data_IF_788077502089
#
_entry.id   IF_788077502089
#
_cell.length_a   1.000
_cell.length_b   1.000
_cell.length_c   1.000
_cell.angle_alpha   90.00
_cell.angle_beta   90.00
_cell.angle_gamma   90.00
#
_symmetry.space_group_name_H-M   'P 1'
#
loop_
_entity.id
_entity.type
_entity.pdbx_description
1 polymer ?
#
# COMPACT_ATOMS: atom_id res chain seq x y z
N UNK A 1 17.36 -52.92 9.78
CA UNK A 1 16.68 -52.02 8.41
C UNK A 1 15.17 -51.75 8.47
N UNK A 2 14.23 -52.15 9.21
CA UNK A 2 12.67 -51.69 9.43
C UNK A 2 12.81 -50.26 10.57
N UNK A 3 14.17 -50.11 11.21
CA UNK A 3 13.82 -49.18 12.38
C UNK A 3 15.26 -47.93 11.73
N UNK A 4 15.34 -47.99 10.37
CA UNK A 4 16.23 -47.21 10.16
C UNK A 4 15.64 -46.61 9.15
N UNK A 5 14.95 -47.13 7.94
CA UNK A 5 13.73 -46.41 7.51
C UNK A 5 12.60 -45.55 8.25
N UNK A 6 12.30 -46.27 9.87
CA UNK A 6 11.63 -45.41 10.65
C UNK A 6 11.81 -44.09 10.94
N UNK A 7 13.13 -44.03 11.40
CA UNK A 7 14.04 -42.98 12.43
C UNK A 7 13.91 -41.49 11.10
N UNK A 8 14.56 -42.19 9.81
CA UNK A 8 14.33 -41.39 8.37
C UNK A 8 13.65 -40.75 8.02
N UNK A 9 12.23 -41.46 8.56
CA UNK A 9 10.97 -41.04 8.08
C UNK A 9 10.28 -40.01 9.01
N UNK A 10 10.46 -40.20 10.48
CA UNK A 10 10.00 -39.43 11.20
C UNK A 10 10.90 -38.31 11.47
N UNK A 11 12.85 -38.49 11.23
CA UNK A 11 13.52 -37.33 10.32
C UNK A 11 12.76 -36.58 9.71
N UNK A 12 12.25 -37.15 8.57
CA UNK A 12 12.17 -35.53 7.62
C UNK A 12 10.45 -35.29 7.47
N UNK A 13 10.17 -36.01 8.73
CA UNK A 13 8.35 -35.53 9.05
C UNK A 13 8.72 -34.26 9.62
N UNK A 14 9.52 -34.44 10.72
CA UNK A 14 9.77 -33.31 11.85
C UNK A 14 10.27 -32.09 11.21
N UNK A 15 11.59 -32.54 10.47
CA UNK A 15 11.58 -31.27 9.55
C UNK A 15 10.95 -30.70 8.49
N UNK A 16 9.89 -31.72 7.83
CA UNK A 16 8.79 -31.04 7.55
C UNK A 16 7.82 -29.99 8.21
N UNK A 17 7.51 -30.32 9.54
CA UNK A 17 6.79 -29.80 10.50
C UNK A 17 7.76 -28.14 10.91
N UNK A 18 8.94 -28.50 10.64
CA UNK A 18 10.15 -27.34 11.37
C UNK A 18 9.87 -25.93 10.16
N UNK A 19 10.12 -26.93 8.62
CA UNK A 19 10.11 -25.78 7.68
C UNK A 19 9.02 -25.32 7.41
N UNK A 20 7.75 -25.97 7.62
CA UNK A 20 6.55 -25.21 7.64
C UNK A 20 6.10 -24.36 8.45
N UNK A 21 6.61 -24.45 9.82
CA UNK A 21 6.24 -23.47 10.92
C UNK A 21 7.28 -22.54 10.68
N UNK A 22 8.38 -22.41 10.03
CA UNK A 22 8.80 -21.54 9.86
C UNK A 22 8.75 -20.33 8.62
N UNK A 23 8.11 -21.51 7.34
CA UNK A 23 7.63 -20.92 6.31
C UNK A 23 6.26 -19.77 6.56
N UNK A 24 5.62 -20.08 7.89
CA UNK A 24 4.10 -19.82 8.05
C UNK A 24 4.41 -18.78 9.27
N UNK A 25 5.32 -18.75 10.01
CA UNK A 25 5.89 -17.57 10.49
C UNK A 25 5.24 -16.61 10.31
N UNK A 26 4.91 -15.46 11.22
CA UNK A 26 4.11 -13.82 10.95
C UNK A 26 5.23 -13.27 10.74
N UNK A 27 5.58 -12.23 9.66
CA UNK A 27 6.50 -10.83 9.24
C UNK A 27 6.34 -10.37 10.86
N UNK A 28 7.93 -9.78 11.39
CA UNK A 28 7.49 -9.25 12.70
C UNK A 28 6.84 -7.68 12.00
N UNK A 29 5.46 -7.88 12.64
CA UNK A 29 4.67 -6.73 12.56
C UNK A 29 5.10 -5.31 12.74
N UNK A 30 5.49 -4.21 11.87
CA UNK A 30 6.09 -2.64 12.39
C UNK A 30 5.05 -2.04 13.32
N UNK A 31 5.70 -1.69 14.66
CA UNK A 31 4.36 -0.67 15.07
C UNK A 31 4.53 0.20 14.80
N UNK A 32 3.49 0.73 14.08
CA UNK A 32 3.06 2.01 13.42
C UNK A 32 2.50 2.94 14.46
N UNK A 33 2.40 2.46 15.56
CA UNK A 33 2.10 3.57 16.32
C UNK A 33 3.46 3.82 17.90
N UNK A 34 4.08 3.37 17.20
CA UNK A 34 5.63 3.63 18.16
C UNK A 34 6.60 4.07 17.60
N UNK A 35 6.77 5.51 18.37
CA UNK A 35 8.15 6.50 17.41
C UNK A 35 8.16 7.76 17.76
N UNK A 36 8.85 8.76 17.44
CA UNK A 36 9.00 10.09 17.71
C UNK A 36 8.82 10.39 16.14
N UNK A 37 8.08 11.51 16.19
CA UNK A 37 7.30 12.12 15.15
C UNK A 37 8.42 12.88 14.54
N UNK A 38 8.82 13.72 13.38
CA UNK A 38 9.64 14.54 13.25
C UNK A 38 9.29 16.22 13.74
N UNK A 39 8.09 16.22 14.07
CA UNK A 39 7.82 17.87 14.16
C UNK A 39 7.86 17.66 15.94
N UNK A 40 8.59 16.17 16.58
CA UNK A 40 9.04 16.23 18.20
C UNK A 40 10.37 16.75 18.03
N UNK A 41 11.20 16.18 16.77
CA UNK A 41 12.53 16.76 16.61
C UNK A 41 13.07 17.47 16.34
N UNK A 42 14.61 17.86 17.02
CA UNK A 42 15.33 19.30 16.48
C UNK A 42 16.33 18.51 14.69
N UNK A 43 15.92 19.48 13.85
CA UNK A 43 16.53 19.12 12.55
C UNK A 43 18.35 19.61 12.35
N UNK A 44 19.19 18.75 12.73
CA UNK A 44 20.72 19.29 12.39
C UNK A 44 20.82 19.05 10.76
N UNK A 45 21.84 20.23 10.57
CA UNK A 45 22.49 20.00 9.23
C UNK A 45 23.63 20.26 9.38
N UNK A 46 24.08 19.05 8.62
CA UNK A 46 26.22 19.32 7.91
C UNK A 46 25.98 19.40 6.23
N UNK A 47 27.07 20.41 5.93
CA UNK A 47 27.60 20.42 4.62
C UNK A 47 29.03 20.11 4.44
N UNK A 48 29.14 19.35 3.56
CA UNK A 48 30.27 18.72 3.11
C UNK A 48 30.57 18.56 1.52
N UNK A 49 30.76 20.11 0.65
CA UNK A 49 31.37 20.17 -0.36
C UNK A 49 29.56 20.65 -1.02
N UNK A 50 29.49 19.54 -2.02
CA UNK A 50 28.18 19.50 -2.57
C UNK A 50 27.07 18.60 -1.86
N UNK A 51 27.76 18.12 -0.82
CA UNK A 51 26.46 17.37 -0.07
C UNK A 51 26.24 17.62 1.07
N UNK A 52 25.04 17.98 1.41
CA UNK A 52 23.74 18.25 2.56
C UNK A 52 23.53 17.01 3.26
N UNK A 53 24.17 16.91 4.31
CA UNK A 53 22.55 15.97 5.45
C UNK A 53 22.11 16.70 6.13
N UNK A 54 20.21 16.50 6.12
CA UNK A 54 19.80 16.72 7.25
C UNK A 54 19.46 15.51 7.80
N UNK A 55 19.22 15.91 9.38
CA UNK A 55 19.01 15.06 9.78
C UNK A 55 18.11 15.31 11.33
N UNK A 56 17.44 14.24 11.81
CA UNK A 56 16.80 14.12 12.90
C UNK A 56 17.30 14.00 14.32
N UNK A 57 17.36 15.00 14.94
CA UNK A 57 18.24 14.49 16.77
C UNK A 57 16.82 15.04 17.57
N UNK A 58 16.91 14.08 18.76
CA UNK A 58 16.41 14.12 19.73
C UNK A 58 16.78 15.24 20.66
N UNK A 59 16.33 15.68 21.98
CA UNK A 59 17.26 16.79 23.22
C UNK A 59 18.39 16.80 23.16
N UNK A 60 18.83 15.41 23.33
CA UNK A 60 20.34 14.89 23.94
C UNK A 60 21.19 15.92 22.44
N UNK A 61 20.62 15.47 21.32
CA UNK A 61 21.04 15.97 20.24
C UNK A 61 22.03 14.25 19.65
N UNK A 62 21.09 13.35 19.77
CA UNK A 62 21.39 12.10 18.86
C UNK A 62 20.49 11.96 18.06
N UNK A 63 20.92 11.13 16.58
CA UNK A 63 20.38 10.85 15.63
C UNK A 63 18.95 9.85 15.97
N UNK A 64 17.76 10.37 15.39
CA UNK A 64 16.41 9.55 15.74
C UNK A 64 15.70 8.97 14.70
N UNK A 65 15.15 8.11 14.42
CA UNK A 65 14.28 8.09 12.98
C UNK A 65 13.09 8.91 13.61
N UNK A 66 12.77 9.60 12.51
CA UNK A 66 11.09 9.94 12.40
C UNK A 66 10.26 8.80 11.96
N UNK A 67 9.36 8.28 12.88
CA UNK A 67 8.52 7.70 12.26
C UNK A 67 7.56 7.92 11.52
N UNK A 68 7.01 9.00 11.16
CA UNK A 68 6.04 9.78 10.30
C UNK A 68 6.94 10.06 8.87
N UNK A 69 8.63 9.71 8.66
CA UNK A 69 9.07 10.42 7.73
C UNK A 69 9.76 8.80 7.31
N UNK A 70 10.05 8.04 8.24
CA UNK A 70 10.50 6.57 8.02
C UNK A 70 11.88 6.95 7.48
N UNK A 71 13.21 7.57 7.99
CA UNK A 71 14.22 7.98 8.21
C UNK A 71 14.66 8.83 9.28
N UNK A 72 15.88 8.68 9.85
CA UNK A 72 16.57 10.05 10.74
C UNK A 72 17.21 10.84 10.05
N UNK A 73 18.03 10.52 8.52
CA UNK A 73 18.68 10.92 7.68
C UNK A 73 18.24 11.29 6.67
N UNK A 74 18.25 12.33 5.73
CA UNK A 74 18.28 12.56 4.27
C UNK A 74 19.83 13.18 3.69
N UNK A 75 20.45 12.06 3.23
CA UNK A 75 21.50 12.74 2.63
C UNK A 75 21.35 13.63 0.79
N UNK A 76 21.51 14.51 0.44
CA UNK A 76 21.47 15.23 -0.56
C UNK A 76 22.67 15.51 -1.37
N UNK A 77 23.15 14.92 -2.73
CA UNK A 77 23.86 15.76 -3.60
C UNK A 77 23.84 16.51 -4.67
N UNK A 78 24.30 17.72 -4.64
CA UNK A 78 23.77 18.82 -5.84
C UNK A 78 24.80 19.01 -6.58
N UNK A 79 24.11 19.31 -7.80
CA UNK A 79 25.14 19.89 -8.79
C UNK A 79 25.76 21.09 -8.88
N UNK A 80 26.63 21.81 -9.86
CA UNK A 80 26.99 23.21 -9.61
C UNK A 80 26.02 24.36 -9.75
N UNK A 81 24.82 23.68 -10.52
CA UNK A 81 23.31 24.98 -10.40
C UNK A 81 22.66 24.76 -8.95
N UNK A 82 23.24 24.11 -8.14
CA UNK A 82 22.33 24.00 -7.14
C UNK A 82 21.17 22.66 -6.73
N UNK A 83 20.97 21.95 -8.16
CA UNK A 83 20.25 21.51 -8.44
C UNK A 83 20.20 20.39 -7.54
N UNK A 84 18.89 19.53 -6.74
CA UNK A 84 19.37 18.20 -6.23
C UNK A 84 19.85 16.81 -7.37
N UNK A 85 20.88 16.81 -7.83
CA UNK A 85 21.11 15.24 -8.22
C UNK A 85 21.03 13.65 -7.65
N UNK A 86 20.91 13.91 -6.29
CA UNK A 86 20.51 12.66 -5.48
C UNK A 86 20.23 12.59 -4.01
N UNK A 87 19.46 12.09 -4.36
CA UNK A 87 18.82 11.40 -2.20
C UNK A 87 18.90 10.20 -1.74
N UNK A 88 19.54 9.42 -0.63
CA UNK A 88 19.82 8.45 0.10
C UNK A 88 19.20 9.15 1.85
N UNK A 89 18.34 7.77 1.61
CA UNK A 89 17.73 7.99 3.09
C UNK A 89 18.60 6.90 3.93
N UNK A 90 18.43 7.51 5.52
CA UNK A 90 19.69 6.44 6.63
C UNK A 90 18.47 6.48 7.95
N UNK A 91 18.73 5.66 8.69
CA UNK A 91 18.13 4.95 9.78
C UNK A 91 19.54 5.66 10.52
N UNK A 92 19.03 5.87 11.82
CA UNK A 92 19.74 6.84 12.79
C UNK A 92 21.04 6.04 13.36
N UNK A 93 21.06 4.68 13.30
CA UNK A 93 22.59 4.01 13.05
C UNK A 93 23.59 4.10 11.69
N UNK A 94 23.02 4.63 10.73
CA UNK A 94 23.70 5.32 9.69
C UNK A 94 23.30 4.06 8.39
N UNK A 95 22.65 2.93 8.33
CA UNK A 95 22.32 2.05 7.16
C UNK A 95 21.43 2.86 6.86
N UNK A 96 21.54 2.31 5.14
CA UNK A 96 20.50 2.62 4.56
C UNK A 96 19.10 2.10 4.40
N UNK A 97 17.94 2.92 4.77
CA UNK A 97 16.33 2.53 5.03
C UNK A 97 15.68 2.43 3.48
N UNK A 98 14.70 1.91 3.87
CA UNK A 98 13.40 1.76 2.43
C UNK A 98 12.43 3.21 2.91
N UNK A 99 12.27 3.88 2.21
CA UNK A 99 10.97 4.88 1.79
C UNK A 99 10.08 3.91 1.16
N UNK A 100 9.01 4.77 1.05
CA UNK A 100 7.51 4.31 0.50
C UNK A 100 7.91 3.45 -0.85
N UNK A 101 6.57 2.02 -1.18
CA UNK A 101 7.42 1.91 -2.11
C UNK A 101 8.70 1.19 -2.60
N UNK A 102 9.72 0.85 -1.46
CA UNK A 102 10.62 0.26 -0.94
C UNK A 102 12.13 0.71 -1.78
N UNK A 103 12.04 1.43 -2.18
CA UNK A 103 13.28 2.52 -2.24
C UNK A 103 14.40 3.06 -1.27
N UNK A 104 15.32 3.26 -1.55
CA UNK A 104 16.30 3.79 -0.55
C UNK A 104 16.90 5.22 -1.02
N UNK A 105 17.17 5.37 -1.91
CA UNK A 105 17.27 6.56 -2.58
C UNK A 105 16.44 7.12 -4.08
N UNK A 106 16.84 8.40 -4.05
CA UNK A 106 16.68 8.83 -5.75
C UNK A 106 17.35 9.36 -6.68
N UNK A 107 17.90 9.50 -7.72
CA UNK A 107 18.92 9.78 -8.64
C UNK A 107 17.99 10.73 -9.45
N UNK A 108 18.13 11.92 -9.86
CA UNK A 108 17.92 13.54 -10.88
C UNK A 108 18.48 12.95 -11.96
N UNK A 109 18.51 12.91 -13.20
CA UNK A 109 19.01 14.02 -14.38
C UNK A 109 18.22 15.11 -14.76
N UNK A 110 18.85 16.24 -15.48
CA UNK A 110 18.18 17.07 -15.51
C UNK A 110 18.62 17.37 -17.06
N UNK A 111 17.70 17.66 -18.01
CA UNK A 111 17.81 18.13 -19.63
C UNK A 111 16.81 18.70 -19.76
N UNK A 112 16.86 20.16 -20.18
CA UNK A 112 16.33 21.56 -20.77
C UNK A 112 14.85 21.39 -19.97
N UNK A 113 13.56 20.93 -20.29
CA UNK A 113 12.86 20.61 -19.95
C UNK A 113 12.37 19.58 -19.28
N UNK A 114 12.99 18.55 -19.25
CA UNK A 114 12.70 16.98 -18.91
C UNK A 114 13.68 16.67 -17.72
N UNK A 115 13.28 15.72 -16.86
CA UNK A 115 14.42 15.36 -15.54
C UNK A 115 13.59 13.41 -15.67
N UNK A 116 14.98 13.01 -15.19
CA UNK A 116 15.23 11.43 -15.61
C UNK A 116 15.02 11.33 -14.24
N UNK A 117 13.98 10.41 -13.65
CA UNK A 117 14.09 10.24 -11.99
C UNK A 117 14.38 8.70 -11.61
N UNK A 118 15.33 8.23 -10.85
CA UNK A 118 16.00 6.75 -11.00
C UNK A 118 15.83 6.62 -9.56
N UNK A 119 14.98 5.28 -9.22
CA UNK A 119 14.73 4.82 -7.80
C UNK A 119 16.08 4.03 -7.31
N UNK A 120 16.51 4.15 -6.27
CA UNK A 120 17.68 3.35 -6.30
C UNK A 120 17.74 2.77 -4.95
N UNK A 121 18.18 1.17 -5.40
CA UNK A 121 18.51 0.25 -4.23
C UNK A 121 19.14 0.30 -2.84
N UNK A 122 19.79 -0.46 -1.85
CA UNK A 122 20.25 -0.21 -0.99
C UNK A 122 21.78 0.41 -1.09
N UNK A 123 22.33 0.01 -2.15
CA UNK A 123 23.63 0.74 -2.84
C UNK A 123 23.34 2.19 -2.99
N UNK A 124 22.75 2.63 -3.62
CA UNK A 124 22.48 4.39 -3.58
C UNK A 124 23.29 4.34 -4.90
N UNK A 125 23.66 3.48 -5.77
CA UNK A 125 23.97 3.47 -7.55
C UNK A 125 22.93 2.66 -8.27
N UNK A 126 22.52 1.69 -7.85
CA UNK A 126 21.67 1.00 -9.17
C UNK A 126 20.08 1.03 -8.72
N UNK A 127 19.41 1.25 -9.99
CA UNK A 127 18.19 1.82 -9.77
C UNK A 127 17.12 0.06 -8.98
N UNK A 128 16.59 0.62 -8.25
CA UNK A 128 15.50 -0.81 -8.09
C UNK A 128 13.95 -1.17 -8.49
N UNK A 129 13.38 -1.98 -8.76
CA UNK A 129 12.08 -2.01 -9.42
C UNK A 129 10.77 -1.77 -8.17
N UNK A 130 10.04 -0.56 -8.54
CA UNK A 130 8.90 -0.24 -7.16
C UNK A 130 8.23 -1.69 -7.33
N UNK A 131 7.49 -1.50 -5.98
CA UNK A 131 5.95 -2.19 -5.92
C UNK A 131 5.00 -1.97 -7.33
N UNK A 132 5.02 -0.76 -7.92
CA UNK A 132 4.34 -0.48 -8.82
C UNK A 132 4.58 -0.77 -10.11
N UNK A 133 5.95 -1.12 -10.27
CA UNK A 133 5.98 -2.10 -11.29
C UNK A 133 7.31 -1.59 -12.21
N UNK A 134 7.77 -0.14 -12.05
CA UNK A 134 8.69 0.34 -12.66
C UNK A 134 10.16 1.23 -11.70
N UNK A 135 11.19 1.49 -12.42
CA UNK A 135 12.30 1.84 -11.71
C UNK A 135 12.26 3.21 -11.73
N UNK A 136 12.18 3.85 -13.25
CA UNK A 136 12.59 5.20 -13.76
C UNK A 136 11.07 6.23 -14.42
N UNK A 137 11.38 7.15 -14.34
CA UNK A 137 10.46 8.10 -14.74
C UNK A 137 10.79 8.94 -15.17
N UNK A 138 10.47 9.46 -16.40
CA UNK A 138 10.69 10.37 -17.65
C UNK A 138 9.99 11.45 -17.29
N UNK A 139 10.35 12.41 -16.90
CA UNK A 139 9.09 13.89 -17.19
C UNK A 139 9.01 14.96 -17.65
N UNK A 140 7.96 15.27 -18.34
CA UNK A 140 8.58 16.57 -19.13
C UNK A 140 7.85 18.14 -17.83
N UNK A 141 8.34 18.90 -18.22
CA UNK A 141 8.34 20.16 -17.51
C UNK A 141 7.68 21.38 -18.35
N UNK A 142 6.80 21.94 -18.06
CA UNK A 142 6.23 23.52 -18.35
C UNK A 142 7.18 24.50 -18.06
N UNK A 143 7.47 25.35 -18.58
CA UNK A 143 8.04 26.72 -18.36
C UNK A 143 8.06 27.17 -16.81
N UNK A 144 6.86 26.84 -15.87
CA UNK A 144 6.29 27.12 -14.98
C UNK A 144 6.94 26.03 -13.79
N UNK A 145 8.01 25.46 -14.54
CA UNK A 145 8.80 23.85 -13.93
C UNK A 145 7.76 23.01 -13.08
N UNK A 146 6.50 23.02 -14.43
CA UNK A 146 5.51 21.92 -13.36
C UNK A 146 4.98 20.61 -14.68
N UNK A 147 5.16 19.23 -13.83
CA UNK A 147 5.32 18.56 -15.09
C UNK A 147 3.53 18.19 -15.52
N UNK A 148 4.45 18.21 -17.06
CA UNK A 148 2.82 18.36 -17.85
C UNK A 148 2.99 16.71 -18.74
N UNK A 149 4.18 16.08 -18.52
CA UNK A 149 3.61 14.57 -19.00
C UNK A 149 4.91 13.65 -17.86
N UNK A 150 4.86 12.55 -17.84
CA UNK A 150 5.13 11.01 -17.66
C UNK A 150 5.22 10.06 -18.03
N UNK A 151 6.59 9.85 -18.15
CA UNK A 151 6.83 7.52 -18.64
C UNK A 151 7.37 6.80 -17.78
N UNK A 152 6.74 5.59 -17.86
CA UNK A 152 7.10 5.02 -16.63
C UNK A 152 8.23 3.67 -17.41
N UNK A 153 9.40 3.57 -16.94
CA UNK A 153 10.89 2.53 -17.43
C UNK A 153 11.26 1.49 -16.33
N UNK A 154 11.48 0.04 -16.47
CA UNK A 154 12.42 -0.73 -16.19
C UNK A 154 13.60 -0.15 -15.72
N UNK A 155 14.83 -0.79 -15.36
CA UNK A 155 15.94 -0.26 -15.17
C UNK A 155 16.84 -0.64 -16.35
N UNK A 156 16.08 -0.75 -17.48
CA UNK A 156 16.62 -1.22 -19.15
C UNK A 156 16.30 -0.01 -19.74
N UNK A 157 15.38 1.12 -19.02
CA UNK A 157 14.81 2.20 -20.07
C UNK A 157 13.97 1.23 -21.74
N UNK A 158 12.87 0.10 -20.91
CA UNK A 158 12.11 -0.28 -21.69
C UNK A 158 10.72 0.41 -20.76
N UNK A 159 9.24 0.55 -21.76
CA UNK A 159 8.54 1.22 -21.14
C UNK A 159 7.84 -0.01 -19.66
N UNK A 160 7.58 0.53 -18.93
CA UNK A 160 7.23 -0.32 -17.59
C UNK A 160 5.41 -0.21 -17.42
N UNK A 161 4.74 -1.02 -17.33
CA UNK A 161 3.11 -1.14 -16.99
C UNK A 161 3.12 -0.20 -15.25
N UNK A 162 2.73 0.93 -14.53
CA UNK A 162 2.33 0.96 -13.42
C UNK A 162 0.47 0.95 -13.51
N UNK A 163 -0.09 0.01 -13.02
CA UNK A 163 -1.32 -0.03 -13.17
C UNK A 163 -2.21 -0.06 -13.98
N UNK A 164 -1.64 -0.68 -15.31
CA UNK A 164 -2.57 -0.71 -17.04
C UNK A 164 -2.27 0.58 -17.23
N UNK A 165 -1.49 1.41 -17.06
CA UNK A 165 -0.75 2.45 -18.03
C UNK A 165 0.89 2.32 -17.81
N UNK A 166 1.42 3.31 -18.87
CA UNK A 166 2.83 3.13 -19.06
C UNK A 166 3.43 5.26 -18.89
N UNK A 167 1.77 6.04 -19.04
CA UNK A 167 2.44 7.54 -18.42
C UNK A 167 1.17 7.85 -17.89
N UNK A 168 1.37 9.49 -18.02
CA UNK A 168 -0.25 10.35 -17.80
C UNK A 168 0.53 11.52 -18.03
N UNK A 169 -0.65 11.96 -18.55
CA UNK A 169 -0.58 13.70 -18.92
C UNK A 169 -1.30 14.18 -17.80
N UNK A 170 -0.96 15.81 -17.13
CA UNK A 170 -1.64 16.18 -16.33
C UNK A 170 -1.54 17.78 -17.11
N UNK A 171 -3.15 17.97 -17.05
CA UNK A 171 -4.01 19.17 -17.16
C UNK A 171 -3.63 20.34 -16.15
N UNK A 172 -3.66 21.59 -16.71
CA UNK A 172 -3.48 22.86 -15.53
C UNK A 172 -4.46 23.74 -16.15
N UNK A 173 -4.96 24.69 -14.96
CA UNK A 173 -5.75 25.77 -15.58
C UNK A 173 -5.14 27.01 -15.18
N UNK A 174 -5.44 28.22 -15.41
CA UNK A 174 -4.70 29.46 -15.57
C UNK A 174 -3.85 30.09 -14.64
N UNK A 175 -4.34 29.30 -13.25
CA UNK A 175 -3.74 29.88 -12.22
C UNK A 175 -2.72 28.78 -11.28
N UNK A 176 -2.66 27.59 -12.31
CA UNK A 176 -1.31 26.60 -12.43
C UNK A 176 -1.88 25.52 -11.74
N UNK A 177 -3.12 25.40 -11.54
CA UNK A 177 -3.44 23.97 -10.65
C UNK A 177 -3.63 22.90 -11.22
N UNK A 178 -3.04 21.68 -11.11
CA UNK A 178 -3.34 20.57 -11.47
C UNK A 178 -5.09 20.06 -11.69
N UNK A 179 -5.74 20.41 -12.89
CA UNK A 179 -7.25 19.64 -12.94
C UNK A 179 -7.78 18.52 -13.48
N UNK A 180 -6.61 17.83 -13.96
CA UNK A 180 -6.85 16.65 -14.85
C UNK A 180 -5.68 15.24 -14.79
N UNK A 181 -5.73 15.03 -14.84
CA UNK A 181 -4.95 13.15 -15.03
C UNK A 181 -5.02 12.07 -16.19
N UNK A 182 -4.77 12.23 -16.95
CA UNK A 182 -5.04 11.56 -18.21
C UNK A 182 -3.97 10.06 -18.67
N UNK A 183 -4.61 9.04 -18.38
CA UNK A 183 -3.75 8.04 -18.28
C UNK A 183 -3.59 7.56 -19.68
N UNK A 184 -1.93 6.99 -20.11
CA UNK A 184 -1.31 6.67 -21.63
C UNK A 184 -1.38 5.60 -21.73
N UNK A 185 -0.60 4.87 -22.58
CA UNK A 185 -0.39 3.52 -23.11
C UNK A 185 0.72 3.90 -23.55
N UNK A 186 1.42 2.27 -23.59
CA UNK A 186 3.27 2.33 -24.41
C UNK A 186 3.17 3.16 -25.47
N UNK A 187 2.08 4.07 -25.70
CA UNK A 187 2.30 4.45 -27.41
C UNK A 187 1.67 6.08 -27.00
N UNK A 188 1.32 6.74 -25.88
CA UNK A 188 0.72 7.89 -25.68
C UNK A 188 -0.41 8.03 -26.25
N UNK A 189 -1.36 6.81 -25.98
CA UNK A 189 -3.18 6.68 -26.25
C UNK A 189 -3.58 7.29 -25.15
N UNK A 190 -4.92 7.36 -25.31
CA UNK A 190 -5.24 7.27 -23.95
C UNK A 190 -5.99 5.84 -23.32
N UNK A 191 -5.53 5.57 -22.40
CA UNK A 191 -6.42 4.30 -21.92
C UNK A 191 -6.66 3.96 -20.48
N UNK A 192 -7.58 3.06 -19.93
CA UNK A 192 -8.34 2.75 -18.54
C UNK A 192 -6.90 1.95 -17.67
N UNK A 193 -6.89 2.73 -16.62
CA UNK A 193 -6.29 2.33 -15.42
C UNK A 193 -6.64 0.93 -15.14
N UNK A 194 -5.95 0.23 -14.49
CA UNK A 194 -7.02 -0.64 -13.59
C UNK A 194 -7.95 -0.54 -12.62
N UNK A 195 -8.00 0.51 -12.16
CA UNK A 195 -9.23 1.06 -11.38
C UNK A 195 -10.68 1.60 -12.37
N UNK A 196 -10.34 1.10 -13.81
CA UNK A 196 -11.62 1.47 -14.61
C UNK A 196 -11.82 2.56 -15.23
N UNK A 197 -11.42 3.74 -14.96
CA UNK A 197 -11.29 4.71 -16.09
C UNK A 197 -10.47 5.50 -16.40
N UNK A 198 -9.90 6.49 -17.29
CA UNK A 198 -9.02 7.10 -18.40
C UNK A 198 -8.62 8.22 -18.15
N UNK A 199 -9.67 8.95 -17.18
CA UNK A 199 -9.25 10.47 -16.94
C UNK A 199 -9.81 10.47 -15.65
N UNK A 200 -9.18 11.32 -14.98
CA UNK A 200 -9.38 12.08 -13.52
C UNK A 200 -9.20 13.15 -13.70
N UNK A 201 -10.60 13.89 -12.91
CA UNK A 201 -10.47 15.54 -12.68
C UNK A 201 -10.69 16.35 -11.45
N UNK A 202 -9.91 17.41 -11.45
CA UNK A 202 -10.14 17.71 -9.87
C UNK A 202 -11.00 18.85 -9.38
N UNK A 203 -11.63 18.95 -8.27
CA UNK A 203 -11.96 20.01 -7.92
C UNK A 203 -11.45 20.59 -6.49
N UNK A 204 -10.88 21.38 -6.00
CA UNK A 204 -10.44 22.22 -5.36
C UNK A 204 -11.10 22.92 -4.32
N UNK A 205 -10.93 23.00 -2.91
CA UNK A 205 -11.27 24.07 -1.74
C UNK A 205 -10.57 25.22 -2.00
N UNK A 206 -10.66 26.39 -0.98
CA UNK A 206 -9.99 27.15 -0.91
C UNK A 206 -8.41 27.65 -0.72
N UNK A 207 -8.00 26.74 -0.07
CA UNK A 207 -6.98 26.08 0.52
C UNK A 207 -6.17 25.32 -0.93
N UNK A 208 -6.81 25.20 -1.87
CA UNK A 208 -6.01 24.78 -2.93
C UNK A 208 -5.79 23.17 -2.99
N UNK A 209 -6.72 22.78 -1.85
CA UNK A 209 -6.47 21.15 -1.98
C UNK A 209 -7.51 20.18 -2.58
N UNK A 210 -6.83 19.08 -3.41
CA UNK A 210 -8.28 18.26 -4.02
C UNK A 210 -9.52 18.17 -3.01
N UNK A 211 -10.62 18.67 -3.06
CA UNK A 211 -11.80 18.73 -2.21
C UNK A 211 -12.93 17.52 -3.08
N UNK A 212 -12.62 17.44 -4.00
CA UNK A 212 -13.47 16.15 -5.21
C UNK A 212 -12.62 15.62 -6.23
N UNK A 213 -12.63 14.35 -6.84
CA UNK A 213 -12.22 13.85 -8.01
C UNK A 213 -13.39 12.90 -8.62
N UNK A 214 -13.01 13.05 -9.95
CA UNK A 214 -13.85 12.50 -10.77
C UNK A 214 -13.76 11.34 -12.27
N UNK A 215 -13.82 10.98 -12.24
CA UNK A 215 -13.56 9.89 -13.28
C UNK A 215 -13.98 9.96 -14.41
N UNK A 216 -13.71 9.96 -15.66
CA UNK A 216 -14.14 9.37 -17.04
C UNK A 216 -13.79 8.74 -17.85
N UNK A 217 -14.55 8.48 -19.32
CA UNK A 217 -13.79 7.49 -19.85
C UNK A 217 -12.61 8.27 -21.04
N UNK A 218 -12.45 7.42 -21.93
CA UNK A 218 -11.63 7.73 -22.71
C UNK A 218 -11.77 8.89 -23.65
N UNK A 219 -13.05 9.46 -23.95
CA UNK A 219 -14.27 10.38 -24.69
C UNK A 219 -14.29 11.41 -23.79
N UNK A 220 -14.01 11.35 -22.86
CA UNK A 220 -14.37 12.16 -21.70
C UNK A 220 -15.75 12.67 -21.03
N UNK A 221 -16.33 11.51 -21.12
CA UNK A 221 -17.55 11.29 -20.95
C UNK A 221 -17.79 10.41 -19.10
N UNK A 222 -18.32 10.80 -18.14
CA UNK A 222 -18.74 10.27 -16.94
C UNK A 222 -18.86 8.80 -16.93
N UNK A 223 -17.94 8.44 -16.42
CA UNK A 223 -17.95 7.00 -15.76
C UNK A 223 -17.46 6.65 -14.46
N UNK A 224 -18.05 5.52 -14.24
CA UNK A 224 -17.33 4.60 -12.78
C UNK A 224 -16.27 3.97 -12.53
N UNK A 225 -15.79 4.17 -11.25
CA UNK A 225 -14.34 2.75 -11.52
C UNK A 225 -14.63 1.77 -11.14
N UNK A 226 -13.91 0.54 -10.70
CA UNK A 226 -13.99 -0.54 -10.49
C UNK A 226 -14.78 -0.63 -9.14
N UNK A 227 -14.97 0.12 -8.14
CA UNK A 227 -15.78 0.20 -7.14
C UNK A 227 -17.33 0.68 -7.08
N UNK A 228 -17.56 1.04 -8.32
CA UNK A 228 -19.06 1.39 -8.85
C UNK A 228 -18.93 2.99 -8.96
N UNK A 229 -18.09 4.31 -7.94
CA UNK A 229 -18.48 5.60 -7.97
C UNK A 229 -17.95 6.06 -9.11
N UNK A 230 -18.69 6.98 -9.60
CA UNK A 230 -17.93 8.62 -10.54
C UNK A 230 -17.03 9.01 -9.49
N UNK A 231 -17.17 9.41 -8.30
CA UNK A 231 -16.11 9.93 -7.93
C UNK A 231 -16.05 9.84 -6.26
N UNK A 232 -15.64 10.82 -5.64
CA UNK A 232 -15.27 10.70 -4.43
C UNK A 232 -14.74 12.18 -3.88
N UNK A 233 -15.49 12.72 -2.68
CA UNK A 233 -15.30 13.94 -2.41
C UNK A 233 -14.63 13.49 -0.55
N UNK A 234 -13.98 14.32 -0.52
CA UNK A 234 -12.91 14.39 0.86
C UNK A 234 -12.87 15.45 1.91
N UNK A 235 -12.80 14.65 3.04
CA UNK A 235 -12.67 15.67 4.23
C UNK A 235 -11.30 15.03 4.77
N UNK A 236 -10.87 16.11 5.62
CA UNK A 236 -9.61 15.86 6.02
C UNK A 236 -9.29 16.72 7.73
N UNK A 237 -8.05 16.79 8.39
CA UNK A 237 -8.34 16.99 9.84
C UNK A 237 -7.04 17.57 9.35
N UNK A 238 -6.84 18.41 10.29
CA UNK A 238 -5.87 19.61 10.28
C UNK A 238 -4.38 19.10 9.86
N UNK A 239 -4.04 18.35 10.09
CA UNK A 239 -2.61 17.51 9.46
C UNK A 239 -3.18 17.19 7.74
N UNK A 240 -4.18 17.82 7.55
CA UNK A 240 -4.17 17.54 5.87
C UNK A 240 -4.73 16.02 5.60
N UNK A 241 -4.42 15.12 6.57
CA UNK A 241 -5.36 13.74 6.42
C UNK A 241 -6.26 13.19 5.71
N UNK A 242 -6.64 12.56 4.84
CA UNK A 242 -7.98 12.28 4.65
C UNK A 242 -8.58 11.34 5.57
N UNK A 243 -9.72 11.95 6.28
CA UNK A 243 -9.88 11.39 7.42
C UNK A 243 -11.93 10.65 6.90
N UNK A 244 -11.93 11.45 5.74
CA UNK A 244 -13.77 10.81 5.25
C UNK A 244 -13.97 10.74 3.77
N UNK A 245 -13.61 9.85 3.19
CA UNK A 245 -14.14 9.66 1.16
C UNK A 245 -15.64 9.83 1.92
N UNK A 246 -16.16 10.65 0.77
CA UNK A 246 -17.97 10.18 0.05
C UNK A 246 -17.75 9.68 -1.12
N UNK A 247 -18.23 8.79 -1.26
CA UNK A 247 -18.63 8.19 -2.98
C UNK A 247 -19.52 9.09 -3.65
N UNK A 248 -19.32 9.04 -4.79
CA UNK A 248 -20.26 9.58 -5.79
C UNK A 248 -21.09 9.03 -6.85
N UNK A 249 -22.46 9.19 -7.24
CA UNK A 249 -22.92 8.93 -8.47
C UNK A 249 -22.66 9.57 -9.78
N UNK A 250 -23.13 9.07 -10.66
CA UNK A 250 -22.82 9.82 -12.03
C UNK A 250 -23.57 11.46 -11.86
N UNK A 251 -24.68 11.83 -10.66
CA UNK A 251 -25.40 12.75 -10.85
C UNK A 251 -24.67 13.36 -9.99
N UNK A 252 -23.44 13.50 -9.23
CA UNK A 252 -22.42 14.18 -8.45
C UNK A 252 -23.21 14.10 -6.68
N UNK A 253 -24.36 13.16 -6.76
CA UNK A 253 -24.87 12.89 -5.24
C UNK A 253 -24.10 11.49 -4.42
N UNK A 254 -23.96 11.65 -3.01
CA UNK A 254 -23.84 10.76 -2.33
C UNK A 254 -24.64 9.00 -2.85
N UNK A 255 -23.74 8.15 -3.28
CA UNK A 255 -24.15 6.65 -3.79
C UNK A 255 -23.44 5.42 -3.17
N UNK A 256 -23.96 4.80 -2.75
CA UNK A 256 -23.56 3.32 -2.47
C UNK A 256 -22.58 3.17 -3.87
N UNK A 257 -21.11 2.36 -3.57
CA UNK A 257 -20.32 1.18 -4.17
C UNK A 257 -20.95 0.42 -4.08
N UNK A 258 -20.33 -0.79 -5.18
CA UNK A 258 -20.94 -1.98 -5.43
C UNK A 258 -20.47 -2.88 -4.32
N UNK A 259 -20.07 -2.36 -2.78
CA UNK A 259 -20.04 -3.04 -2.35
C UNK A 259 -20.96 -2.51 -1.21
N UNK A 260 -22.12 -2.00 -1.27
CA UNK A 260 -23.07 -1.46 -0.14
C UNK A 260 -22.66 0.30 0.14
N UNK A 261 -21.83 0.21 0.99
CA UNK A 261 -20.89 1.38 1.55
C UNK A 261 -21.29 3.01 0.73
N UNK A 262 -21.63 4.43 1.16
CA UNK A 262 -21.45 5.76 1.00
C UNK A 262 -20.30 6.20 1.27
N UNK A 263 -19.86 5.84 2.11
CA UNK A 263 -18.69 6.82 2.68
C UNK A 263 -18.12 5.93 3.92
N UNK A 264 -16.67 6.14 3.96
CA UNK A 264 -15.60 5.82 4.37
C UNK A 264 -15.11 6.30 5.42
N UNK A 265 -14.86 6.56 6.61
CA UNK A 265 -13.88 7.16 7.84
C UNK A 265 -13.03 6.33 7.68
N UNK A 266 -12.19 7.45 7.90
CA UNK A 266 -9.81 6.84 7.92
C UNK A 266 -9.76 6.99 9.34
N UNK A 267 -8.75 6.40 10.00
CA UNK A 267 -8.11 6.90 10.94
C UNK A 267 -6.68 6.63 10.46
N UNK A 268 -5.84 7.08 10.99
CA UNK A 268 -4.28 7.08 10.97
C UNK A 268 -3.67 6.68 12.37
N UNK A 269 -2.21 5.72 11.58
CA UNK A 269 -1.36 5.52 12.68
C UNK A 269 -0.04 6.88 13.18
N UNK A 270 0.75 6.71 13.82
CA UNK A 270 1.24 7.54 14.54
C UNK A 270 2.33 8.65 13.15
N UNK A 271 2.74 7.04 12.58
CA UNK A 271 3.46 6.87 11.10
C UNK A 271 2.79 7.52 10.01
N UNK A 272 0.86 8.09 10.29
CA UNK A 272 0.39 8.61 8.77
C UNK A 272 0.22 7.71 7.95
N UNK A 273 0.44 6.38 8.06
CA UNK A 273 -0.26 4.77 7.57
C UNK A 273 -1.42 4.69 7.74
N UNK A 274 -2.24 4.58 6.74
CA UNK A 274 -4.19 4.42 6.98
C UNK A 274 -4.18 3.38 8.34
N UNK A 275 -4.85 3.64 9.78
CA UNK A 275 -5.19 2.36 10.55
C UNK A 275 -6.14 1.67 10.52
N UNK A 276 -7.76 2.33 10.06
CA UNK A 276 -9.06 1.70 10.50
C UNK A 276 -9.53 2.91 8.79
N UNK A 277 -10.05 1.67 8.10
CA UNK A 277 -11.26 2.46 7.36
C UNK A 277 -12.90 1.32 8.24
N UNK A 278 -13.68 2.19 8.44
CA UNK A 278 -15.31 2.22 8.80
C UNK A 278 -15.80 2.62 7.61
N UNK A 279 -17.05 1.30 7.36
CA UNK A 279 -17.99 1.52 6.18
C UNK A 279 -19.41 2.14 7.06
N UNK A 280 -20.06 3.50 5.90
CA UNK A 280 -21.17 4.05 6.78
C UNK A 280 -21.83 4.50 5.52
N UNK A 281 -23.73 3.80 5.67
CA UNK A 281 -24.44 4.47 4.37
C UNK A 281 -24.64 6.06 4.32
N UNK A 282 -25.45 6.20 3.57
CA UNK A 282 -25.55 7.70 3.15
C UNK A 282 -26.05 8.64 4.28
N UNK A 283 -26.94 8.28 5.24
CA UNK A 283 -26.74 8.75 6.25
C UNK A 283 -26.08 8.82 7.72
N UNK A 284 -25.24 8.29 7.55
CA UNK A 284 -23.89 7.81 7.87
C UNK A 284 -24.26 7.24 9.50
N UNK A 285 -25.16 5.96 9.25
CA UNK A 285 -25.22 4.75 10.27
C UNK A 285 -23.66 3.61 9.82
N UNK A 286 -23.31 2.91 10.63
CA UNK A 286 -22.18 2.23 10.50
C UNK A 286 -23.15 0.80 9.60
N UNK A 287 -22.57 0.16 8.89
CA UNK A 287 -23.20 -0.47 7.94
C UNK A 287 -21.99 -2.00 7.89
N UNK A 288 -22.65 -3.30 8.12
CA UNK A 288 -21.63 -4.41 7.69
C UNK A 288 -21.65 -4.95 6.36
N UNK A 289 -20.49 -5.31 5.96
CA UNK A 289 -20.15 -5.81 4.43
C UNK A 289 -20.61 -7.18 4.29
N UNK A 290 -20.18 -7.84 3.42
CA UNK A 290 -20.49 -8.94 3.13
C UNK A 290 -19.94 -10.10 4.16
N UNK A 291 -18.89 -9.79 4.90
CA UNK A 291 -18.58 -10.66 6.09
C UNK A 291 -18.66 -10.34 7.36
N UNK A 292 -19.79 -9.65 6.87
CA UNK A 292 -20.44 -9.07 8.63
C UNK A 292 -18.96 -7.84 8.92
N UNK A 293 -18.40 -7.59 8.57
CA UNK A 293 -17.82 -6.23 8.88
C UNK A 293 -18.14 -4.90 8.51
N UNK A 294 -18.09 -4.15 9.79
CA UNK A 294 -17.98 -2.92 9.60
C UNK A 294 -17.02 -1.70 9.36
N UNK A 295 -15.99 -2.56 9.29
CA UNK A 295 -14.69 -1.74 8.91
C UNK A 295 -13.49 -2.84 8.94
N UNK A 296 -12.17 -2.39 8.72
CA UNK A 296 -11.25 -3.11 8.75
C UNK A 296 -9.89 -2.36 9.39
N UNK A 297 -8.97 -3.14 10.03
CA UNK A 297 -7.60 -2.63 10.71
C UNK A 297 -6.75 -3.50 9.46
N UNK A 298 -5.67 -1.74 9.11
CA UNK A 298 -4.13 -2.38 8.87
C UNK A 298 -3.13 -3.04 9.82
N UNK A 299 -3.00 -4.02 9.65
CA UNK A 299 -2.12 -3.99 11.13
C UNK A 299 -0.87 -5.23 9.94
N UNK A 300 0.75 -4.16 9.38
CA UNK A 300 1.58 -4.64 8.35
C UNK A 300 1.05 -4.88 7.40
N UNK A 301 1.45 -6.20 6.71
CA UNK A 301 0.44 -6.75 5.47
C UNK A 301 -0.92 -7.39 5.39
N UNK A 302 -1.17 -7.32 6.73
CA UNK A 302 -2.92 -7.91 7.13
C UNK A 302 -3.68 -6.76 7.03
N UNK A 303 -4.73 -7.41 6.89
CA UNK A 303 -6.47 -6.22 6.97
C UNK A 303 -7.08 -7.41 8.10
N UNK A 304 -7.61 -7.13 9.07
CA UNK A 304 -8.15 -7.68 10.46
C UNK A 304 -9.57 -7.10 10.10
N UNK A 305 -10.83 -7.73 10.52
CA UNK A 305 -12.05 -7.33 10.01
C UNK A 305 -12.49 -6.52 11.52
N UNK A 306 -13.23 -5.76 11.75
CA UNK A 306 -13.66 -4.84 12.21
C UNK A 306 -15.51 -4.78 12.82
N UNK A 307 -15.65 -5.36 13.96
CA UNK A 307 -17.12 -4.97 14.26
C UNK A 307 -17.21 -3.59 14.34
N UNK A 308 -19.18 -3.12 14.73
CA UNK A 308 -19.64 -1.99 14.70
C UNK A 308 -18.85 -0.99 15.34
N UNK A 309 -18.11 -1.18 16.33
CA UNK A 309 -17.83 -0.41 17.52
C UNK A 309 -15.66 -0.10 17.12
N UNK A 310 -15.42 -1.17 16.05
CA UNK A 310 -14.18 -0.86 15.25
C UNK A 310 -13.28 -1.79 16.54
N UNK A 311 -13.57 -2.86 17.11
CA UNK A 311 -12.98 -3.91 17.96
C UNK A 311 -12.46 -5.08 16.42
N UNK A 312 -11.76 -5.75 16.54
CA UNK A 312 -11.09 -6.74 16.14
C UNK A 312 -12.54 -8.28 16.28
N UNK A 313 -12.70 -8.29 15.49
CA UNK A 313 -13.57 -9.48 15.05
C UNK A 313 -13.00 -10.90 15.57
N UNK A 314 -13.78 -11.68 16.38
CA UNK A 314 -13.39 -13.47 16.72
C UNK A 314 -14.03 -13.98 15.66
N UNK A 315 -13.60 -13.71 14.32
CA UNK A 315 -13.76 -14.75 12.86
C UNK A 315 -12.92 -15.83 12.76
N UNK A 316 -12.96 -16.51 11.54
CA UNK A 316 -12.31 -17.46 11.05
C UNK A 316 -11.08 -16.31 10.45
N UNK A 317 -11.60 -15.78 9.55
CA UNK A 317 -11.14 -15.07 9.03
C UNK A 317 -9.80 -13.95 9.20
N UNK A 318 -10.25 -13.48 10.76
CA UNK A 318 -9.26 -13.05 11.37
C UNK A 318 -8.11 -13.72 12.23
N UNK A 319 -8.46 -14.98 12.49
CA UNK A 319 -7.42 -15.95 13.09
C UNK A 319 -6.90 -16.39 12.41
N UNK A 320 -7.53 -16.61 11.01
CA UNK A 320 -6.02 -17.18 9.51
C UNK A 320 -5.16 -15.97 9.32
N UNK A 321 -5.96 -15.11 9.12
CA UNK A 321 -5.45 -13.45 8.71
C UNK A 321 -3.81 -13.35 9.91
N UNK A 322 -4.46 -13.53 10.97
CA UNK A 322 -3.62 -13.53 12.12
C UNK A 322 -2.13 -14.65 11.89
N UNK A 323 -2.78 -15.57 12.33
CA UNK A 323 -1.86 -16.72 12.12
C UNK A 323 -1.73 -17.73 11.31
N UNK A 324 -1.34 -17.67 10.16
CA UNK A 324 -1.97 -18.85 8.93
C UNK A 324 -1.31 -20.20 9.29
N UNK A 325 -0.28 -20.16 10.12
CA UNK A 325 0.32 -21.77 10.81
C UNK A 325 -0.93 -22.25 11.61
N UNK A 326 -1.89 -21.81 12.15
CA UNK A 326 -3.04 -22.01 12.94
C UNK A 326 -3.65 -23.03 11.88
N UNK A 327 -3.45 -23.26 10.52
CA UNK A 327 -4.27 -24.66 9.47
C UNK A 327 -3.72 -25.51 10.30
N UNK A 328 -2.04 -25.75 9.85
CA UNK A 328 -1.02 -26.53 10.16
C UNK A 328 -1.37 -26.72 11.62
N UNK A 329 -1.41 -26.41 12.64
CA UNK A 329 -1.82 -26.85 13.92
C UNK A 329 -2.89 -27.40 14.04
N UNK A 330 -4.18 -27.16 13.29
CA UNK A 330 -5.68 -27.81 13.44
C UNK A 330 -4.90 -29.19 12.74
N UNK A 331 -4.52 -29.21 11.76
CA UNK A 331 -4.18 -30.21 10.99
C UNK A 331 -3.55 -31.47 11.46
N UNK A 332 -2.54 -31.25 12.17
CA UNK A 332 -1.97 -31.84 13.14
C UNK A 332 -2.71 -32.60 14.27
N UNK A 333 -3.48 -31.30 15.00
CA UNK A 333 -4.47 -31.97 15.89
C UNK A 333 -5.24 -33.25 15.33
N UNK A 334 -5.95 -33.15 13.99
CA UNK A 334 -6.80 -33.47 13.60
C UNK A 334 -6.59 -34.75 13.28
N UNK A 335 -5.38 -35.09 12.69
CA UNK A 335 -4.66 -36.09 12.40
C UNK A 335 -4.42 -36.82 13.62
N UNK A 336 -4.00 -36.12 14.79
CA UNK A 336 -3.97 -37.03 16.22
C UNK A 336 -5.13 -37.26 16.92
N UNK A 337 -5.91 -36.92 16.64
CA UNK A 337 -7.26 -36.62 17.15
C UNK A 337 -7.95 -38.31 16.32
N UNK A 338 -7.79 -37.94 14.67
CA UNK A 338 -8.09 -39.05 14.20
C UNK A 338 -7.44 -41.00 14.37
N UNK A 339 -6.29 -40.93 15.05
CA UNK A 339 -5.51 -41.78 15.61
C UNK A 339 -6.57 -42.42 16.95
N UNK A 340 -6.55 -41.79 17.84
CA UNK A 340 -7.25 -41.45 18.85
C UNK A 340 -8.91 -42.45 18.71
N UNK A 341 -9.47 -41.31 17.82
CA UNK A 341 -10.91 -41.49 17.88
C UNK A 341 -11.34 -43.09 17.36
N UNK A 342 -12.34 -43.48 17.64
CA UNK A 342 -12.85 -44.82 17.29
C UNK A 342 -13.37 -44.32 15.47
N UNK A 343 -13.33 -45.76 14.74
CA UNK A 343 -13.61 -45.21 13.25
C UNK A 343 -14.37 -44.55 12.62
N UNK A 344 -15.67 -44.29 12.69
CA UNK A 344 -16.60 -43.34 12.45
C UNK A 344 -16.58 -42.22 12.83
N UNK A 345 -15.91 -41.86 14.16
CA UNK A 345 -15.78 -40.32 14.71
C UNK A 345 -14.74 -39.66 13.65
N UNK A 346 -13.74 -40.87 13.64
CA UNK A 346 -12.00 -40.29 12.55
C UNK A 346 -12.56 -40.25 11.57
N UNK A 347 -13.53 -40.90 10.69
CA UNK A 347 -13.77 -40.32 9.00
C UNK A 347 -14.78 -39.29 9.12
N UNK A 348 -15.56 -39.16 10.11
CA UNK A 348 -16.16 -37.71 10.29
C UNK A 348 -16.11 -36.80 10.58
N UNK A 349 -14.02 -36.98 11.42
CA UNK A 349 -12.95 -35.43 11.58
C UNK A 349 -12.59 -34.92 10.08
N UNK A 350 -11.98 -36.40 9.69
CA UNK A 350 -11.36 -36.16 8.52
C UNK A 350 -12.12 -35.60 7.14
N UNK A 351 -13.45 -35.71 6.91
CA UNK A 351 -14.34 -35.39 6.16
C UNK A 351 -14.80 -34.03 6.53
N UNK A 352 -14.54 -33.48 7.76
CA UNK A 352 -14.96 -32.20 8.33
C UNK A 352 -13.40 -31.16 7.83
N UNK A 353 -12.65 -32.06 7.90
CA UNK A 353 -10.89 -30.94 8.04
C UNK A 353 -10.95 -31.02 6.01
N UNK A 354 -11.42 -32.15 5.75
CA UNK A 354 -11.23 -31.77 4.31
C UNK A 354 -12.07 -30.71 3.58
N UNK A 355 -13.27 -30.87 4.38
CA UNK A 355 -13.99 -29.05 3.69
C UNK A 355 -13.34 -28.19 4.34
N UNK A 356 -12.81 -28.00 5.37
CA UNK A 356 -11.97 -26.67 6.12
C UNK A 356 -11.21 -26.71 4.78
N UNK A 357 -10.32 -27.67 4.75
CA UNK A 357 -9.16 -26.91 4.03
C UNK A 357 -9.68 -26.50 2.05
N UNK A 358 -10.83 -27.19 1.49
CA UNK A 358 -11.41 -26.76 0.38
C UNK A 358 -11.96 -25.23 0.61
N UNK A 359 -12.74 -24.90 1.78
CA UNK A 359 -13.15 -24.01 2.29
C UNK A 359 -11.91 -22.98 2.25
N UNK A 360 -10.87 -22.76 2.81
CA UNK A 360 -9.60 -22.06 2.68
C UNK A 360 -8.96 -22.35 1.20
N UNK A 361 -8.89 -23.31 0.55
CA UNK A 361 -7.98 -23.13 -0.65
C UNK A 361 -9.60 -22.06 -1.90
N UNK A 362 -10.37 -22.07 -1.48
CA UNK A 362 -11.55 -21.57 -2.51
C UNK A 362 -11.33 -19.69 -1.86
N UNK A 363 -11.53 -19.21 -0.62
CA UNK A 363 -11.26 -18.24 -0.02
C UNK A 363 -9.97 -17.52 -0.45
N UNK A 364 -8.70 -18.29 -0.01
CA UNK A 364 -7.37 -17.35 0.04
C UNK A 364 -6.99 -17.27 -1.38
N UNK A 365 -7.98 -18.06 -2.71
CA UNK A 365 -7.88 -17.37 -3.97
C UNK A 365 -8.17 -15.94 -4.71
N UNK A 366 -8.75 -15.41 -3.75
CA UNK A 366 -9.50 -13.99 -4.25
C UNK A 366 -8.31 -12.99 -3.62
N UNK A 367 -7.13 -13.28 -2.96
CA UNK A 367 -6.25 -12.08 -2.77
C UNK A 367 -5.82 -11.20 -3.20
N UNK A 368 -6.39 -10.81 -4.76
CA UNK A 368 -5.98 -10.09 -5.71
C UNK A 368 -5.60 -8.53 -5.67
N UNK A 369 -6.65 -8.17 -5.07
CA UNK A 369 -6.70 -6.33 -4.95
C UNK A 369 -7.42 -6.36 -3.68
N UNK A 370 -6.57 -5.02 -3.04
CA UNK A 370 -7.08 -5.08 -1.85
C UNK A 370 -8.42 -3.92 -1.65
N UNK A 371 -8.45 -3.23 -2.96
CA UNK A 371 -9.44 -2.93 -3.02
C UNK A 371 -11.34 -3.45 -3.25
N UNK A 372 -10.78 -4.63 -4.20
CA UNK A 372 -12.00 -5.14 -4.67
C UNK A 372 -12.59 -6.51 -4.11
N UNK A 373 -11.22 -6.93 -2.96
CA UNK A 373 -11.42 -8.11 -2.60
C UNK A 373 -12.84 -7.71 -1.56
N UNK A 374 -13.31 -7.04 -0.98
CA UNK A 374 -14.03 -7.15 0.28
C UNK A 374 -16.09 -6.63 -0.57
N UNK A 375 -15.89 -7.41 -1.76
CA UNK A 375 -17.05 -7.91 -1.88
C UNK A 375 -17.21 -9.08 -1.85
#
# INVERSE_FOLDING_TARGET
>A
MKDIKKIMLISFLVLFIVVSLIAVMPDKVANHDLGVMAAELKISESVDGAMTNTSYVNSDGVLTDAIDMGYATVQRTRNTDGKIIKELYFEADGNPVKRYNEYYGIAYEYEDNMVKITYLNADGVHPITLTTGYSIIVRTLNDAGKAVDEHYYNSKMQPASCNGYYGLYRGYNSDGQNIQEVYLDRNGQIVYCASGYAIKMYDRDSSDLVASEYYYDRQKKPTTSTLGQYGEKYQRNENGQITQIIYLGVDGNPAPTQAGYTMLRRSYYRDGTAKTDMYFDRKGNSIALSRGQYGIRRSGKINLLLDKNGHIMLCVDNILNSFPFMVIAFGIIACALALILPRKSSIILTTIYIIFIFYETLMFREVGDSRTNFV
#
